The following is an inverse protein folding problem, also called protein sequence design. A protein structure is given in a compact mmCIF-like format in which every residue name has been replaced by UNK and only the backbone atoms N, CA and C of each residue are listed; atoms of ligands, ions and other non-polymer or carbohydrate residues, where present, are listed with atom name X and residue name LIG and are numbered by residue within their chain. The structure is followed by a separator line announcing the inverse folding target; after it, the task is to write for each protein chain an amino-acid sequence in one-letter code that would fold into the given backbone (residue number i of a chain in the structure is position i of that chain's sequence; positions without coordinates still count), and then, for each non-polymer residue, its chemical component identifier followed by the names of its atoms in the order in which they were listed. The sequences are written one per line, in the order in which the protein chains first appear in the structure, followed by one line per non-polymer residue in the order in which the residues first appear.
data_IF_629570054998
#
_entry.id   IF_629570054998
#
_cell.length_a   1.000
_cell.length_b   1.000
_cell.length_c   1.000
_cell.angle_alpha   90.00
_cell.angle_beta   90.00
_cell.angle_gamma   90.00
#
_symmetry.space_group_name_H-M   'P 1'
#
loop_
_entity.id
_entity.type
_entity.pdbx_description
1 polymer ?
#
# COMPACT_ATOMS: atom_id res chain seq x y z
N UNK A 1 49.41 61.03 5.27
CA UNK A 1 49.26 60.20 6.71
C UNK A 1 47.95 59.41 6.55
N UNK A 2 47.87 58.30 5.41
CA UNK A 2 46.04 58.31 5.12
C UNK A 2 45.69 57.23 3.68
N UNK A 3 47.27 56.42 3.42
CA UNK A 3 46.75 55.21 2.62
C UNK A 3 47.15 53.74 2.82
N UNK A 4 47.49 53.94 3.84
CA UNK A 4 47.94 52.60 4.33
C UNK A 4 46.92 51.70 5.50
N UNK A 5 45.89 52.37 5.56
CA UNK A 5 44.50 52.02 6.67
C UNK A 5 43.52 50.92 5.60
N UNK A 6 43.22 50.86 4.11
CA UNK A 6 42.36 50.59 3.80
C UNK A 6 43.02 49.35 3.43
N UNK A 7 43.98 49.15 2.36
CA UNK A 7 44.74 47.68 2.14
C UNK A 7 44.30 46.49 2.93
N UNK A 8 44.38 46.65 4.33
CA UNK A 8 44.35 45.38 5.24
C UNK A 8 42.60 45.08 5.56
N UNK A 9 41.59 46.26 5.00
CA UNK A 9 40.64 45.53 5.35
C UNK A 9 40.11 44.93 3.87
N UNK A 10 40.96 45.21 2.91
CA UNK A 10 40.03 44.22 1.71
C UNK A 10 40.68 42.76 1.86
N UNK A 11 41.63 42.18 1.92
CA UNK A 11 42.46 41.59 1.66
C UNK A 11 41.63 40.12 3.17
N UNK A 12 41.41 40.86 4.26
CA UNK A 12 40.91 39.91 5.01
C UNK A 12 39.10 38.83 4.81
N UNK A 13 38.31 39.93 3.99
CA UNK A 13 37.04 39.58 3.66
C UNK A 13 37.12 38.78 2.44
N UNK A 14 38.12 38.72 1.33
CA UNK A 14 38.32 37.99 0.27
C UNK A 14 38.57 36.28 0.59
N UNK A 15 39.49 36.15 1.47
CA UNK A 15 39.33 34.79 2.21
C UNK A 15 38.63 34.02 2.25
N UNK A 16 37.81 34.87 3.54
CA UNK A 16 36.45 34.05 3.85
C UNK A 16 35.14 34.11 3.03
N UNK A 17 35.32 34.73 1.78
CA UNK A 17 34.18 34.32 1.07
C UNK A 17 34.65 33.30 -0.06
N UNK A 18 35.56 32.88 -0.19
CA UNK A 18 36.16 31.51 -1.13
C UNK A 18 36.23 30.46 -0.25
N UNK A 19 35.53 30.45 1.07
CA UNK A 19 35.62 29.24 2.09
C UNK A 19 33.89 28.85 2.14
N UNK A 20 33.36 29.62 2.04
CA UNK A 20 31.27 29.44 1.66
C UNK A 20 31.13 29.01 0.79
N UNK A 21 32.26 28.92 -0.39
CA UNK A 21 31.70 29.13 -1.91
C UNK A 21 31.84 26.99 -1.89
N UNK A 22 32.12 26.32 -1.45
CA UNK A 22 33.05 24.94 -1.53
C UNK A 22 32.10 24.37 -0.50
N UNK A 23 30.89 24.66 0.28
CA UNK A 23 29.77 23.93 1.09
C UNK A 23 28.76 24.32 0.31
N UNK A 24 28.43 23.62 -0.78
CA UNK A 24 27.30 23.97 -1.32
C UNK A 24 27.01 22.81 -2.45
N UNK A 25 28.11 21.56 -2.39
CA UNK A 25 28.01 20.47 -2.69
C UNK A 25 26.36 19.78 -1.67
N UNK A 26 25.03 20.69 -2.07
CA UNK A 26 24.09 20.24 -1.39
C UNK A 26 24.01 18.37 -2.03
N UNK A 27 24.50 17.71 -1.01
CA UNK A 27 23.41 15.99 -1.10
C UNK A 27 22.16 16.04 -1.39
N UNK A 28 22.08 16.23 -3.07
CA UNK A 28 20.50 15.96 -3.33
C UNK A 28 20.52 14.22 -3.59
N UNK A 29 20.09 13.95 -2.22
CA UNK A 29 20.66 12.13 -2.07
C UNK A 29 19.30 11.80 -0.61
N UNK A 30 18.43 12.10 -0.90
CA UNK A 30 17.81 11.66 -0.04
C UNK A 30 15.89 12.41 -0.14
N UNK A 31 15.51 12.30 -1.33
CA UNK A 31 14.29 12.45 -1.68
C UNK A 31 14.28 11.77 -2.40
N UNK A 32 13.57 10.05 -2.64
CA UNK A 32 12.23 9.47 -1.70
C UNK A 32 12.60 8.29 -1.59
N UNK A 33 13.05 7.59 -0.27
CA UNK A 33 12.72 6.47 -0.41
C UNK A 33 11.16 6.17 -0.49
N UNK A 34 10.74 5.28 -1.59
CA UNK A 34 8.95 4.87 -1.42
C UNK A 34 8.89 4.00 -0.35
N UNK A 35 7.76 3.80 0.32
CA UNK A 35 7.28 3.39 1.51
C UNK A 35 7.99 2.17 1.16
N UNK A 36 8.97 1.20 1.69
CA UNK A 36 9.03 -0.35 1.97
C UNK A 36 8.06 -0.84 2.67
N UNK A 37 6.75 -0.71 1.62
CA UNK A 37 6.33 -2.19 2.68
C UNK A 37 6.65 -3.31 2.67
N UNK A 38 6.72 -3.78 3.58
CA UNK A 38 7.31 -4.96 5.12
C UNK A 38 7.86 -6.06 4.05
N UNK A 39 6.83 -5.98 3.08
CA UNK A 39 6.91 -7.32 1.82
C UNK A 39 8.09 -7.21 1.07
N UNK A 40 8.73 -6.10 0.65
CA UNK A 40 9.98 -5.90 -0.01
C UNK A 40 11.10 -6.24 0.46
N UNK A 41 11.59 -5.71 1.67
CA UNK A 41 12.57 -6.23 2.66
C UNK A 41 12.56 -7.76 2.91
N UNK A 42 11.76 -8.37 2.88
CA UNK A 42 11.78 -10.08 2.80
C UNK A 42 11.78 -10.41 1.54
N UNK A 43 12.21 -9.74 0.80
CA UNK A 43 12.68 -10.57 -0.82
C UNK A 43 13.84 -10.55 -1.13
N UNK A 44 14.68 -11.49 -1.32
CA UNK A 44 16.31 -11.80 -2.05
C UNK A 44 16.15 -10.54 -2.62
N UNK A 45 17.68 -10.27 -3.36
CA UNK A 45 17.83 -8.96 -4.02
C UNK A 45 17.70 -9.79 -5.23
N UNK A 46 18.41 -10.80 -5.21
CA UNK A 46 18.57 -11.77 -6.73
C UNK A 46 17.24 -12.11 -7.34
N UNK A 47 15.84 -11.95 -6.58
CA UNK A 47 14.79 -12.19 -6.83
C UNK A 47 13.40 -10.96 -7.56
N UNK A 48 14.31 -9.65 -6.88
CA UNK A 48 14.00 -8.40 -6.88
C UNK A 48 12.89 -8.22 -7.40
N UNK A 49 13.74 -8.49 -8.57
CA UNK A 49 13.14 -7.78 -10.56
C UNK A 49 12.13 -8.74 -10.82
N UNK A 50 12.42 -9.98 -10.65
CA UNK A 50 11.20 -10.53 -11.22
C UNK A 50 10.42 -10.57 -10.63
N UNK A 51 10.11 -10.50 -9.32
CA UNK A 51 9.08 -9.92 -8.50
C UNK A 51 8.45 -8.61 -8.54
N UNK A 52 9.16 -7.89 -8.90
CA UNK A 52 8.69 -6.15 -9.78
C UNK A 52 8.01 -6.38 -11.15
N UNK A 53 8.62 -7.10 -12.04
CA UNK A 53 7.93 -7.55 -13.20
C UNK A 53 6.77 -8.42 -13.52
N UNK A 54 6.96 -9.24 -12.41
CA UNK A 54 5.21 -10.24 -11.72
C UNK A 54 3.98 -9.17 -11.26
N UNK A 55 4.75 -8.39 -10.47
CA UNK A 55 3.75 -7.53 -9.84
C UNK A 55 3.57 -6.52 -11.10
N UNK A 56 4.02 -6.02 -11.53
CA UNK A 56 3.52 -5.05 -12.76
C UNK A 56 2.78 -5.59 -14.06
N UNK A 57 3.55 -7.09 -14.99
CA UNK A 57 2.33 -8.11 -14.79
C UNK A 57 0.62 -8.11 -14.44
N UNK A 58 0.92 -8.65 -13.41
CA UNK A 58 -0.50 -8.45 -12.47
C UNK A 58 -1.25 -7.51 -12.56
N UNK A 59 -0.42 -6.62 -12.19
CA UNK A 59 -1.36 -4.79 -12.03
C UNK A 59 -2.06 -4.41 -13.50
N UNK A 60 -1.61 -5.10 -14.63
CA UNK A 60 -2.23 -5.07 -16.32
C UNK A 60 -2.76 -5.96 -16.15
N UNK A 61 -3.32 -7.11 -15.30
CA UNK A 61 -4.59 -7.99 -15.60
C UNK A 61 -5.73 -7.65 -14.81
N UNK A 62 -6.96 -7.72 -15.41
CA UNK A 62 -7.99 -7.01 -15.38
C UNK A 62 -8.58 -8.30 -14.96
N UNK A 63 -9.24 -8.79 -13.89
CA UNK A 63 -10.24 -9.18 -13.59
C UNK A 63 -11.56 -9.31 -13.44
N UNK A 64 -12.41 -9.74 -13.81
CA UNK A 64 -13.85 -9.60 -13.48
C UNK A 64 -14.71 -9.79 -12.46
N UNK A 65 -15.31 -8.54 -11.56
CA UNK A 65 -15.82 -8.94 -10.33
C UNK A 65 -17.23 -9.19 -10.87
N UNK A 66 -17.77 -10.36 -10.25
CA UNK A 66 -18.95 -11.05 -10.42
C UNK A 66 -19.76 -10.77 -9.26
N UNK A 67 -19.03 -11.39 -8.01
CA UNK A 67 -19.92 -11.11 -6.70
C UNK A 67 -18.78 -10.01 -5.83
N UNK A 68 -19.09 -9.44 -5.12
CA UNK A 68 -18.62 -8.78 -3.06
C UNK A 68 -19.84 -9.13 -2.33
N UNK A 69 -19.43 -9.58 -1.23
CA UNK A 69 -20.31 -9.63 -0.54
C UNK A 69 -19.52 -9.80 1.16
N UNK A 70 -19.73 -9.14 2.43
CA UNK A 70 -19.45 -9.17 3.63
C UNK A 70 -20.20 -10.20 4.55
N UNK A 71 -19.20 -11.37 4.55
CA UNK A 71 -19.72 -13.04 5.13
C UNK A 71 -19.59 -12.98 6.72
N UNK A 72 -18.95 -11.55 6.69
CA UNK A 72 -18.33 -11.74 8.54
C UNK A 72 -19.36 -12.12 9.38
N UNK A 73 -19.18 -12.62 10.64
CA UNK A 73 -20.34 -13.20 10.91
C UNK A 73 -20.52 -12.16 12.33
N UNK A 74 -19.84 -11.04 12.15
CA UNK A 74 -19.96 -9.04 13.40
C UNK A 74 -19.64 -8.48 12.46
N UNK A 75 -20.74 -7.52 11.83
CA UNK A 75 -20.70 -6.58 10.68
C UNK A 75 -20.23 -5.46 11.82
N UNK A 76 -20.73 -5.05 12.57
CA UNK A 76 -20.33 -4.21 13.85
C UNK A 76 -19.11 -4.35 14.04
N UNK A 77 -18.43 -3.03 13.50
CA UNK A 77 -16.56 -3.46 13.50
C UNK A 77 -16.68 -2.07 14.68
N UNK A 78 -16.03 -2.51 15.88
CA UNK A 78 -15.62 -1.37 17.11
C UNK A 78 -13.91 -1.45 17.57
N UNK A 79 -13.52 -0.74 17.09
CA UNK A 79 -11.95 -0.42 17.43
C UNK A 79 -12.07 0.79 18.88
N UNK A 80 -11.76 0.47 20.31
CA UNK A 80 -10.83 1.33 21.60
C UNK A 80 -12.32 2.62 21.01
N UNK A 81 -13.84 2.45 20.95
CA UNK A 81 -15.16 3.32 21.34
C UNK A 81 -15.02 3.76 19.99
N UNK A 82 -14.22 3.83 18.94
CA UNK A 82 -14.54 4.46 17.28
C UNK A 82 -15.47 3.21 16.75
N UNK A 83 -16.66 3.38 16.59
CA UNK A 83 -17.22 2.16 15.74
C UNK A 83 -17.01 2.50 13.92
N UNK A 84 -16.93 1.90 13.30
CA UNK A 84 -17.21 2.00 11.64
C UNK A 84 -18.07 1.15 11.52
N UNK A 85 -19.24 2.03 10.54
CA UNK A 85 -20.37 1.67 9.85
C UNK A 85 -19.77 0.45 8.96
N UNK A 86 -20.62 -0.72 9.14
CA UNK A 86 -20.21 -1.99 7.96
C UNK A 86 -20.05 -1.21 6.36
N UNK A 87 -21.02 -0.63 6.10
CA UNK A 87 -21.74 0.18 4.86
C UNK A 87 -19.50 0.81 4.43
N UNK A 88 -19.31 1.46 5.26
CA UNK A 88 -18.13 2.64 4.74
C UNK A 88 -17.23 1.00 4.92
N UNK A 89 -16.87 -0.17 5.41
CA UNK A 89 -15.87 -0.62 4.69
C UNK A 89 -16.27 -1.75 3.95
N UNK A 90 -18.06 -1.70 2.98
CA UNK A 90 -17.97 -2.74 1.97
C UNK A 90 -17.41 -1.71 1.05
N UNK A 91 -17.68 -0.41 1.11
CA UNK A 91 -17.51 1.09 -0.01
C UNK A 91 -15.88 0.64 0.14
N UNK A 92 -14.76 1.19 1.02
CA UNK A 92 -13.41 0.96 1.40
C UNK A 92 -13.04 -0.84 0.28
N UNK A 93 -13.79 -1.62 0.37
CA UNK A 93 -13.01 -3.00 -0.36
C UNK A 93 -13.57 -2.66 -1.90
N UNK A 94 -14.97 -2.15 -1.83
CA UNK A 94 -15.11 -2.01 -3.57
C UNK A 94 -14.11 -0.56 -4.04
N UNK A 95 -13.92 -0.06 -3.63
CA UNK A 95 -12.67 1.41 -3.90
C UNK A 95 -11.39 0.55 -4.06
N UNK A 96 -11.21 -0.45 -3.59
CA UNK A 96 -10.00 -1.38 -3.75
C UNK A 96 -9.82 -2.04 -4.38
N UNK A 97 -10.71 -2.75 -4.67
CA UNK A 97 -11.04 -3.81 -6.44
C UNK A 97 -10.87 -2.51 -7.00
N UNK A 98 -11.62 -1.80 -7.43
CA UNK A 98 -11.67 -0.76 -8.44
C UNK A 98 -10.49 -0.04 -8.60
N UNK A 99 -9.58 0.24 -8.01
CA UNK A 99 -8.42 0.74 -7.77
C UNK A 99 -7.55 -0.12 -8.69
N UNK A 100 -7.88 -1.28 -7.91
CA UNK A 100 -6.58 -2.42 -8.77
C UNK A 100 -7.17 -2.98 -9.92
N UNK A 101 -8.28 -2.61 -10.72
CA UNK A 101 -8.78 -3.67 -11.70
C UNK A 101 -9.36 -4.81 -11.77
N UNK A 102 -9.63 -4.55 -10.62
CA UNK A 102 -11.11 -5.90 -9.76
C UNK A 102 -12.25 -5.41 -9.81
N UNK A 103 -12.75 -5.66 -11.10
CA UNK A 103 -14.33 -5.12 -11.55
C UNK A 103 -14.19 -4.31 -12.76
N UNK A 104 -13.41 -4.38 -13.74
CA UNK A 104 -13.25 -3.75 -14.91
C UNK A 104 -14.01 -5.13 -16.01
N UNK A 105 -15.24 -4.25 -16.26
CA UNK A 105 -16.16 -5.08 -17.86
C UNK A 105 -15.32 -5.30 -18.57
N UNK A 106 -14.22 -6.27 -19.01
CA UNK A 106 -13.62 -6.74 -19.88
C UNK A 106 -14.03 -7.89 -20.05
N UNK A 107 -15.09 -8.45 -20.86
CA UNK A 107 -15.95 -9.41 -21.07
C UNK A 107 -14.79 -11.26 -21.67
N UNK A 108 -13.32 -10.78 -21.55
CA UNK A 108 -12.63 -11.57 -21.86
C UNK A 108 -11.74 -11.79 -21.29
N UNK A 109 -11.87 -11.79 -19.61
CA UNK A 109 -11.21 -12.26 -18.33
C UNK A 109 -11.85 -13.73 -17.72
N UNK A 110 -11.28 -13.82 -16.63
CA UNK A 110 -11.39 -14.53 -15.38
C UNK A 110 -12.41 -13.69 -14.93
N UNK A 111 -13.68 -14.60 -14.49
CA UNK A 111 -14.65 -13.69 -13.16
C UNK A 111 -13.93 -14.13 -11.99
N UNK A 112 -14.38 -13.57 -10.64
CA UNK A 112 -13.73 -13.26 -9.50
C UNK A 112 -15.12 -12.97 -8.45
N UNK A 113 -15.49 -13.72 -7.45
CA UNK A 113 -16.42 -13.70 -6.29
C UNK A 113 -15.14 -13.34 -5.09
N UNK A 114 -15.81 -12.36 -4.55
CA UNK A 114 -14.89 -11.80 -3.14
C UNK A 114 -15.97 -11.47 -1.89
N UNK A 115 -15.44 -12.21 -0.89
CA UNK A 115 -16.25 -12.66 0.17
C UNK A 115 -15.07 -12.49 1.45
N UNK A 116 -15.79 -10.74 1.94
CA UNK A 116 -15.00 -10.25 3.29
C UNK A 116 -15.08 -10.87 4.47
N UNK A 117 -14.28 -11.99 4.26
CA UNK A 117 -14.75 -13.72 5.67
C UNK A 117 -14.30 -12.38 7.05
N UNK A 118 -13.05 -11.84 7.49
CA UNK A 118 -12.43 -11.63 8.46
C UNK A 118 -11.72 -9.98 8.67
N UNK A 119 -12.20 -9.35 9.70
CA UNK A 119 -11.21 -8.24 10.09
C UNK A 119 -11.05 -8.52 11.47
N UNK A 120 -9.66 -8.52 12.19
CA UNK A 120 -9.29 -8.32 13.04
C UNK A 120 -8.21 -6.87 13.20
N UNK A 121 -8.42 -6.29 14.33
CA UNK A 121 -7.37 -5.40 14.49
C UNK A 121 -6.75 -5.50 15.97
N UNK A 122 -6.35 -5.06 16.36
CA UNK A 122 -5.24 -5.07 17.51
C UNK A 122 -4.36 -4.27 17.81
N UNK A 123 -4.37 -3.18 18.98
CA UNK A 123 -3.83 -2.34 19.50
C UNK A 123 -2.99 -2.85 20.78
N UNK A 124 -1.42 -3.00 20.32
CA UNK A 124 -1.07 -3.21 21.17
C UNK A 124 0.57 -2.09 21.36
N UNK A 125 0.43 -1.10 22.31
CA UNK A 125 0.96 0.06 23.15
C UNK A 125 0.68 0.83 21.97
N UNK A 126 1.39 1.76 21.35
CA UNK A 126 1.95 2.73 19.75
C UNK A 126 1.66 2.02 18.82
N UNK A 127 1.02 0.65 18.46
CA UNK A 127 1.17 -0.38 17.32
C UNK A 127 -0.18 -0.79 16.93
N UNK A 128 -1.04 -0.62 15.66
CA UNK A 128 -1.90 -0.89 15.38
C UNK A 128 -1.50 -2.31 14.41
N UNK A 129 -1.68 -3.31 14.63
CA UNK A 129 -1.93 -4.09 13.75
C UNK A 129 -3.38 -4.87 13.02
N UNK A 130 -3.87 -3.98 11.91
CA UNK A 130 -5.01 -4.38 10.91
C UNK A 130 -4.59 -5.90 10.29
N UNK A 131 -5.51 -6.76 10.31
CA UNK A 131 -5.87 -8.11 9.30
C UNK A 131 -6.83 -8.11 8.60
N UNK A 132 -6.70 -7.89 7.22
CA UNK A 132 -8.03 -8.55 6.82
C UNK A 132 -7.89 -10.21 5.89
N UNK A 133 -9.29 -10.54 6.21
CA UNK A 133 -9.30 -11.66 4.84
C UNK A 133 -10.11 -11.39 3.96
N UNK A 134 -9.91 -12.29 2.71
CA UNK A 134 -10.61 -12.04 1.80
C UNK A 134 -10.92 -13.73 1.08
N UNK A 135 -12.06 -13.98 1.04
CA UNK A 135 -12.02 -15.42 0.52
C UNK A 135 -12.24 -15.70 -0.76
N UNK A 136 -11.85 -15.99 -2.02
CA UNK A 136 -12.13 -15.45 -3.30
C UNK A 136 -12.53 -17.08 -3.52
N UNK A 137 -13.27 -16.86 -4.90
CA UNK A 137 -13.62 -18.17 -5.90
C UNK A 137 -13.32 -17.40 -7.13
N UNK A 138 -12.63 -18.28 -7.93
CA UNK A 138 -11.82 -17.57 -9.74
C UNK A 138 -12.94 -18.36 -10.31
N UNK A 139 -13.31 -17.98 -11.84
CA UNK A 139 -13.83 -18.91 -12.99
C UNK A 139 -12.99 -18.38 -14.23
N UNK A 140 -12.48 -19.04 -14.92
CA UNK A 140 -12.17 -18.69 -16.19
C UNK A 140 -13.10 -18.62 -17.25
N UNK A 141 -13.03 -17.84 -17.84
CA UNK A 141 -14.00 -18.46 -19.44
C UNK A 141 -13.84 -19.17 -19.97
N UNK A 142 -14.17 -20.46 -20.41
CA UNK A 142 -15.64 -20.14 -20.74
C UNK A 142 -15.80 -21.63 -19.47
N UNK A 143 -15.21 -21.36 -18.26
CA UNK A 143 -15.49 -22.37 -17.53
C UNK A 143 -17.27 -21.89 -16.93
N UNK A 144 -18.10 -22.81 -16.17
CA UNK A 144 -19.14 -23.05 -15.94
C UNK A 144 -19.17 -22.64 -14.15
N UNK A 145 -17.95 -23.56 -13.80
CA UNK A 145 -18.33 -23.29 -12.38
C UNK A 145 -17.14 -22.89 -11.85
N UNK A 146 -17.36 -21.94 -10.47
CA UNK A 146 -16.45 -20.98 -9.53
C UNK A 146 -15.68 -22.58 -9.52
N UNK A 147 -14.25 -22.13 -8.93
CA UNK A 147 -13.72 -22.74 -7.83
C UNK A 147 -13.49 -22.87 -6.34
N UNK A 148 -12.97 -23.78 -5.82
CA UNK A 148 -12.63 -23.73 -4.11
C UNK A 148 -13.00 -22.40 -3.71
N UNK A 149 -12.88 -21.83 -2.38
CA UNK A 149 -12.68 -21.21 -1.92
C UNK A 149 -11.39 -20.90 -1.44
N UNK A 150 -10.72 -19.87 -1.85
CA UNK A 150 -9.19 -19.68 -1.60
C UNK A 150 -9.00 -18.38 -0.69
N UNK A 151 -8.38 -18.32 0.33
CA UNK A 151 -8.13 -17.03 1.95
C UNK A 151 -6.96 -16.40 0.92
N UNK A 152 -7.20 -14.99 0.98
CA UNK A 152 -6.04 -14.52 0.64
C UNK A 152 -6.38 -13.18 1.50
N UNK A 153 -4.91 -13.13 2.69
CA UNK A 153 -4.84 -12.56 3.97
C UNK A 153 -3.99 -11.20 3.59
N UNK A 154 -4.67 -9.76 3.88
CA UNK A 154 -3.88 -8.51 3.77
C UNK A 154 -3.02 -8.31 5.40
N UNK A 155 -2.40 -7.58 5.65
CA UNK A 155 -2.01 -6.88 6.92
C UNK A 155 -1.29 -5.23 6.38
N UNK A 156 -1.82 -4.72 7.92
CA UNK A 156 -1.24 -3.64 7.96
C UNK A 156 -0.38 -3.12 9.32
N UNK A 157 0.47 -2.53 9.53
CA UNK A 157 0.96 -2.37 10.80
C UNK A 157 1.31 -0.62 10.72
N UNK A 158 0.63 -0.02 11.64
CA UNK A 158 0.69 1.20 11.64
C UNK A 158 0.72 1.72 13.23
N UNK A 159 1.14 3.06 13.37
CA UNK A 159 1.86 3.67 14.66
C UNK A 159 0.41 4.56 15.18
N UNK A 160 -0.17 3.78 16.30
CA UNK A 160 -1.26 4.08 16.83
C UNK A 160 -1.12 5.19 17.80
N UNK A 161 -1.72 6.33 17.76
CA UNK A 161 -2.25 7.33 18.26
C UNK A 161 -3.69 7.44 18.43
N UNK A 162 -3.54 7.80 19.86
CA UNK A 162 -5.28 7.80 20.21
C UNK A 162 -6.27 8.96 19.92
N UNK A 163 -5.43 9.90 19.69
CA UNK A 163 -6.21 11.49 19.57
C UNK A 163 -6.87 10.91 18.05
N UNK A 164 -6.05 10.30 17.43
CA UNK A 164 -6.76 10.23 15.97
C UNK A 164 -7.16 9.22 15.26
N UNK A 165 -9.24 9.08 15.17
CA UNK A 165 -9.90 8.15 14.77
C UNK A 165 -9.42 7.54 13.61
N UNK A 166 -8.84 8.47 12.31
CA UNK A 166 -8.00 7.95 10.99
C UNK A 166 -7.24 6.98 11.33
N UNK A 167 -6.57 6.64 12.41
CA UNK A 167 -5.42 5.03 12.03
C UNK A 167 -6.20 4.34 11.96
N UNK A 168 -6.74 3.86 12.20
CA UNK A 168 -7.80 2.72 11.98
C UNK A 168 -8.00 2.35 10.63
N UNK A 169 -8.73 3.04 10.24
CA UNK A 169 -9.50 3.72 8.66
C UNK A 169 -8.36 2.85 7.61
N UNK A 170 -7.01 4.05 8.00
CA UNK A 170 -6.23 4.09 7.27
C UNK A 170 -5.34 2.51 7.51
N UNK A 171 -5.30 1.84 8.85
CA UNK A 171 -4.82 0.65 8.69
C UNK A 171 -5.70 -0.17 8.06
N UNK A 172 -6.80 -0.23 8.14
CA UNK A 172 -7.90 -0.95 7.25
C UNK A 172 -7.71 -1.07 5.82
N UNK A 173 -7.95 0.09 5.19
CA UNK A 173 -7.72 0.62 3.88
C UNK A 173 -6.42 -0.37 3.51
N UNK A 174 -4.83 0.01 3.66
CA UNK A 174 -4.11 -0.72 3.43
C UNK A 174 -3.88 -2.09 3.37
N UNK A 175 -4.64 -2.38 4.68
CA UNK A 175 -4.70 -4.48 5.23
C UNK A 175 -5.78 -5.10 3.71
N UNK A 176 -6.97 -3.86 3.10
CA UNK A 176 -7.62 -4.53 1.74
C UNK A 176 -6.45 -4.28 1.22
N UNK A 177 -6.28 -3.32 0.75
CA UNK A 177 -5.16 -3.02 -0.26
C UNK A 177 -4.28 -4.07 -0.53
N UNK A 178 -3.30 -4.77 0.84
CA UNK A 178 -2.05 -5.90 0.52
C UNK A 178 -3.61 -7.22 0.16
N UNK A 179 -4.67 -7.66 1.03
CA UNK A 179 -5.29 -8.69 0.28
C UNK A 179 -5.65 -8.64 -1.23
N UNK A 180 -5.99 -7.54 -1.58
CA UNK A 180 -6.59 -7.44 -3.22
C UNK A 180 -5.06 -7.70 -4.14
N UNK A 181 -4.51 -7.09 -3.55
CA UNK A 181 -2.92 -7.16 -4.29
C UNK A 181 -2.74 -8.85 -4.15
N UNK A 182 -2.88 -9.04 -3.26
CA UNK A 182 -2.11 -10.53 -3.44
C UNK A 182 -3.28 -11.62 -4.26
N UNK A 183 -4.40 -11.25 -4.58
CA UNK A 183 -5.13 -11.63 -5.20
C UNK A 183 -5.04 -11.78 -6.89
N UNK A 184 -4.61 -10.55 -7.44
CA UNK A 184 -4.43 -10.12 -8.46
C UNK A 184 -2.60 -10.80 -8.86
N UNK A 185 -1.95 -10.80 -7.75
CA UNK A 185 -0.45 -11.63 -8.16
C UNK A 185 -1.18 -13.19 -8.44
N UNK A 186 -2.05 -13.85 -7.27
CA UNK A 186 -2.42 -15.16 -7.54
C UNK A 186 -2.77 -15.74 -8.83
N UNK A 187 -3.32 -14.42 -9.55
CA UNK A 187 -4.37 -14.41 -10.71
C UNK A 187 -3.65 -13.95 -11.79
N UNK A 188 -2.20 -13.18 -11.87
CA UNK A 188 -1.66 -13.16 -13.16
C UNK A 188 -1.40 -13.57 -14.25
N UNK A 189 -1.18 -14.81 -13.71
CA UNK A 189 -0.90 -16.08 -14.93
C UNK A 189 -2.54 -16.39 -15.98
N UNK A 190 -3.37 -15.86 -15.49
CA UNK A 190 -4.68 -16.29 -16.39
C UNK A 190 -4.84 -14.86 -16.83
N UNK A 191 -4.44 -13.84 -17.02
CA UNK A 191 -4.40 -12.84 -17.89
C UNK A 191 -3.47 -12.79 -19.41
N UNK A 192 -3.39 -14.19 -19.94
CA UNK A 192 -2.61 -14.14 -20.89
C UNK A 192 -3.01 -14.95 -22.02
#
# INVERSE_FOLDING_TARGET
MESRFQKTYLEKNLRNLALIAMVNIGLVGCEVTPPETLESTLIPESTRKAYESKMAEAEKCTLSLNEIADTRQNKLFTVNGHSIAPENVNAWLESTLNKLHVGATDSAGGEVNVYLSKIFVNAIGKTLTTNVVLDVQHRQTPADTFTELQSFRGQSVTVYTPDTSNNVEVALKQAMHQAVRRIKTSYAHQCN
#
